data_IF_447462997576
#
_entry.id   IF_447462997576
#
_cell.length_a   1.000
_cell.length_b   1.000
_cell.length_c   1.000
_cell.angle_alpha   90.00
_cell.angle_beta   90.00
_cell.angle_gamma   90.00
#
_symmetry.space_group_name_H-M   'P 1'
#
loop_
_entity.id
_entity.type
_entity.pdbx_description
1 polymer ?
#
# COMPACT_ATOMS: atom_id res chain seq x y z
N UNK A 1 -16.83 11.71 12.57
CA UNK A 1 -16.46 11.31 10.90
C UNK A 1 -16.83 10.42 10.49
N UNK A 2 -16.90 10.25 9.03
CA UNK A 2 -17.26 9.07 8.46
C UNK A 2 -15.36 8.50 8.32
N UNK A 3 -15.03 7.04 7.94
CA UNK A 3 -14.40 6.57 7.94
C UNK A 3 -13.68 4.76 7.80
N UNK A 4 -12.91 4.67 7.40
CA UNK A 4 -13.34 3.00 6.71
C UNK A 4 -12.96 2.19 7.86
N UNK A 5 -13.87 1.01 7.96
CA UNK A 5 -13.25 0.11 8.93
C UNK A 5 -12.04 -0.56 9.05
N UNK A 6 -11.37 -0.27 9.83
CA UNK A 6 -9.84 -1.09 9.82
C UNK A 6 -9.65 -2.37 10.33
N UNK A 7 -9.37 -3.75 9.83
CA UNK A 7 -8.63 -4.79 10.20
C UNK A 7 -7.38 -4.72 10.42
N UNK A 8 -6.74 -4.86 12.13
CA UNK A 8 -5.35 -4.85 12.33
C UNK A 8 -5.05 -6.71 12.41
N UNK A 9 -4.00 -6.53 11.06
CA UNK A 9 -3.52 -8.00 11.07
C UNK A 9 -1.97 -8.56 11.18
N UNK A 10 -1.86 -8.82 12.40
CA UNK A 10 -0.78 -8.67 12.63
C UNK A 10 0.24 -10.12 13.13
N UNK A 11 1.23 -10.51 12.48
CA UNK A 11 1.87 -11.79 12.21
C UNK A 11 2.92 -11.70 13.15
N UNK A 12 3.12 -12.07 14.54
CA UNK A 12 4.40 -12.42 15.18
C UNK A 12 5.26 -13.59 15.82
N UNK A 13 6.12 -13.66 15.70
CA UNK A 13 7.02 -14.70 16.57
C UNK A 13 6.23 -14.71 18.06
N UNK A 14 6.57 -16.05 18.63
CA UNK A 14 6.15 -16.23 20.41
C UNK A 14 6.68 -15.11 21.08
N UNK A 15 7.64 -14.63 20.55
CA UNK A 15 8.30 -13.98 21.46
C UNK A 15 8.30 -12.32 21.23
N UNK A 16 6.86 -11.95 20.47
CA UNK A 16 6.58 -10.61 20.01
C UNK A 16 7.27 -10.15 19.07
N UNK A 17 8.16 -10.28 18.06
CA UNK A 17 9.02 -9.66 16.96
C UNK A 17 7.87 -9.92 15.83
N UNK A 18 7.58 -8.81 15.12
CA UNK A 18 7.01 -8.86 13.60
C UNK A 18 7.84 -8.39 12.90
N UNK A 19 9.57 -9.07 12.76
CA UNK A 19 10.19 -9.18 11.71
C UNK A 19 11.21 -10.25 12.38
N UNK A 20 11.61 -10.78 11.86
CA UNK A 20 13.43 -11.63 12.11
C UNK A 20 13.43 -12.99 10.81
N UNK A 21 14.35 -13.59 11.58
CA UNK A 21 14.46 -15.33 11.12
C UNK A 21 13.70 -16.07 10.59
N UNK A 22 12.46 -15.97 11.93
CA UNK A 22 11.79 -16.47 11.79
C UNK A 22 10.82 -17.00 10.66
N UNK A 23 10.75 -15.72 10.45
CA UNK A 23 9.72 -15.86 8.62
C UNK A 23 10.50 -16.51 8.20
N UNK A 24 11.66 -16.33 7.61
CA UNK A 24 12.55 -17.84 6.84
C UNK A 24 12.21 -19.26 7.14
N UNK A 25 11.50 -19.50 8.44
CA UNK A 25 11.35 -21.17 8.49
C UNK A 25 9.87 -21.45 7.92
N UNK A 26 10.24 -22.67 7.92
CA UNK A 26 9.27 -23.62 7.32
C UNK A 26 7.91 -23.18 7.98
N UNK A 27 7.66 -23.04 9.50
CA UNK A 27 6.90 -22.83 10.33
C UNK A 27 6.24 -21.21 9.96
N UNK A 28 7.20 -20.28 9.53
CA UNK A 28 6.58 -19.25 9.86
C UNK A 28 6.12 -18.58 8.11
N UNK A 29 6.76 -20.02 7.05
CA UNK A 29 6.15 -19.43 5.34
C UNK A 29 4.74 -20.02 5.75
N UNK A 30 4.63 -21.46 6.85
CA UNK A 30 3.24 -22.26 6.79
C UNK A 30 2.05 -21.06 7.74
N UNK A 31 2.70 -20.00 8.72
CA UNK A 31 1.95 -19.41 9.11
C UNK A 31 1.44 -17.88 8.26
N UNK A 32 2.69 -17.90 7.38
CA UNK A 32 2.17 -16.62 6.16
C UNK A 32 0.81 -17.45 5.43
N UNK A 33 1.03 -18.53 4.98
CA UNK A 33 -0.24 -18.91 3.84
C UNK A 33 -1.76 -18.91 4.90
N UNK A 34 -1.64 -19.77 5.73
CA UNK A 34 -2.90 -19.23 6.79
C UNK A 34 -2.83 -18.04 7.08
N UNK A 35 -2.34 -16.95 7.33
CA UNK A 35 -2.56 -15.68 7.19
C UNK A 35 -3.30 -15.03 6.03
N UNK A 36 -2.55 -15.90 4.67
CA UNK A 36 -2.65 -14.82 3.38
C UNK A 36 -4.50 -15.55 3.38
N UNK A 37 -4.56 -17.00 3.17
CA UNK A 37 -6.22 -17.78 3.37
C UNK A 37 -7.22 -16.90 4.11
N UNK A 38 -6.93 -16.53 5.38
CA UNK A 38 -7.38 -15.90 6.23
C UNK A 38 -7.98 -14.01 5.90
N UNK A 39 -6.99 -13.61 5.24
CA UNK A 39 -7.50 -12.10 4.92
C UNK A 39 -7.28 -12.01 3.76
N UNK A 40 -7.08 -12.37 3.03
CA UNK A 40 -6.59 -12.26 1.02
C UNK A 40 -7.04 -13.01 -0.04
N UNK A 41 -7.10 -14.23 0.68
CA UNK A 41 -7.63 -15.75 -0.25
C UNK A 41 -8.60 -15.33 -0.79
N UNK A 42 -8.85 -16.06 -1.64
CA UNK A 42 -10.85 -15.79 -2.76
C UNK A 42 -11.64 -16.34 -1.69
N UNK A 43 -11.13 -17.18 -0.65
CA UNK A 43 -12.36 -17.40 0.59
C UNK A 43 -12.03 -16.60 1.67
N UNK A 44 -11.38 -15.51 1.76
CA UNK A 44 -11.27 -14.74 3.15
C UNK A 44 -12.09 -14.65 4.16
N UNK A 45 -11.77 -15.13 5.42
CA UNK A 45 -12.77 -14.73 6.25
C UNK A 45 -13.13 -13.35 6.95
N UNK A 46 -12.27 -12.51 6.15
CA UNK A 46 -11.62 -11.01 6.58
C UNK A 46 -12.33 -10.53 4.84
N UNK A 47 -13.38 -9.49 4.96
CA UNK A 47 -13.49 -8.98 3.46
C UNK A 47 -13.45 -7.61 3.81
N UNK A 48 -11.93 -7.32 3.05
CA UNK A 48 -12.11 -5.80 2.47
C UNK A 48 -11.86 -5.28 1.29
N UNK A 49 -11.44 -3.86 1.27
CA UNK A 49 -11.42 -3.32 -0.39
C UNK A 49 -10.36 -3.03 -0.53
N UNK A 50 -9.34 -3.31 0.64
CA UNK A 50 -7.82 -2.85 -0.05
C UNK A 50 -7.09 -3.41 1.51
N UNK A 51 -5.80 -3.00 1.33
CA UNK A 51 -4.45 -3.04 2.55
C UNK A 51 -3.49 -1.89 2.58
N UNK A 52 -3.18 -1.55 3.79
CA UNK A 52 -2.44 -0.53 3.97
C UNK A 52 -1.01 -0.80 4.49
N UNK A 53 0.01 -0.67 3.81
CA UNK A 53 1.37 -0.19 4.48
C UNK A 53 1.85 1.23 4.41
N UNK A 54 2.93 1.47 5.03
CA UNK A 54 3.57 2.43 4.96
C UNK A 54 5.39 1.97 3.92
N UNK A 55 5.88 3.36 3.91
CA UNK A 55 7.19 3.36 2.77
C UNK A 55 7.72 2.18 2.80
N UNK A 56 8.35 1.97 4.25
CA UNK A 56 9.43 0.98 4.23
C UNK A 56 8.98 -0.34 3.59
N UNK A 57 7.70 -0.54 4.48
CA UNK A 57 7.09 -2.07 4.60
C UNK A 57 6.61 -2.16 2.62
N UNK A 58 6.70 -0.77 1.49
CA UNK A 58 6.32 -1.02 0.29
C UNK A 58 7.38 -1.07 -0.49
N UNK A 59 8.63 -0.72 0.32
CA UNK A 59 10.31 -1.01 -0.26
C UNK A 59 10.72 -2.15 -0.10
N UNK A 60 10.46 -2.44 1.10
CA UNK A 60 10.94 -4.42 1.11
C UNK A 60 10.05 -5.36 0.55
N UNK A 61 9.09 -5.16 -0.02
CA UNK A 61 8.38 -6.00 -0.70
C UNK A 61 7.88 -6.00 -1.93
N UNK A 62 7.36 -4.66 -2.78
CA UNK A 62 7.11 -4.52 -4.18
C UNK A 62 7.98 -3.38 -4.77
N UNK A 63 8.11 -2.24 -4.43
CA UNK A 63 9.41 -1.48 -5.20
C UNK A 63 10.93 -2.14 -4.96
N UNK A 64 11.54 -2.78 -3.82
CA UNK A 64 12.55 -3.41 -3.85
C UNK A 64 13.52 -2.28 -3.96
N UNK A 65 13.21 -0.88 -3.57
CA UNK A 65 14.03 0.17 -3.47
C UNK A 65 14.45 0.93 -4.87
N UNK A 66 13.54 0.17 -5.70
CA UNK A 66 13.43 1.01 -6.79
C UNK A 66 13.34 3.09 -6.79
N UNK A 67 14.29 3.48 -7.57
CA UNK A 67 13.60 4.92 -7.63
C UNK A 67 12.88 5.26 -8.73
N UNK A 68 12.22 6.26 -8.55
CA UNK A 68 11.04 6.64 -9.68
C UNK A 68 11.84 7.60 -10.21
N UNK A 69 10.97 7.36 -11.45
CA UNK A 69 11.79 7.95 -12.83
C UNK A 69 11.25 9.41 -12.91
N UNK A 70 11.64 10.35 -11.47
CA UNK A 70 11.00 12.08 -12.23
C UNK A 70 11.78 12.48 -13.11
N UNK A 71 10.92 13.50 -13.53
CA UNK A 71 11.69 14.55 -14.47
C UNK A 71 11.24 15.80 -13.71
N UNK A 72 12.55 16.44 -13.53
CA UNK A 72 11.97 18.06 -12.92
C UNK A 72 11.69 18.81 -13.55
N UNK A 73 11.85 18.63 -15.33
CA UNK A 73 10.65 19.22 -16.45
C UNK A 73 9.28 18.97 -16.21
N UNK A 74 9.02 18.32 -15.54
CA UNK A 74 7.34 18.03 -15.63
C UNK A 74 6.17 19.27 -15.59
N UNK A 75 5.31 19.22 -16.49
CA UNK A 75 4.33 20.58 -16.47
C UNK A 75 4.15 20.53 -14.68
N UNK A 76 3.40 21.30 -14.12
CA UNK A 76 3.09 21.96 -13.03
C UNK A 76 1.07 20.85 -13.14
N UNK A 77 1.45 19.75 -12.39
CA UNK A 77 -0.05 19.27 -12.13
C UNK A 77 -0.89 20.09 -11.16
N UNK A 78 -2.75 19.48 -11.71
CA UNK A 78 -3.21 20.26 -11.26
C UNK A 78 -3.47 19.66 -9.50
N UNK A 79 -3.41 20.72 -8.56
CA UNK A 79 -3.51 20.88 -7.29
C UNK A 79 -4.45 20.06 -6.73
N UNK A 80 -4.19 19.48 -5.21
CA UNK A 80 -4.75 18.39 -4.96
C UNK A 80 -4.71 17.11 -4.98
N UNK A 81 -5.90 15.92 -4.88
CA UNK A 81 -6.16 14.80 -5.20
C UNK A 81 -6.23 14.49 -6.53
N UNK A 82 -5.33 13.15 -7.12
CA UNK A 82 -5.77 12.96 -8.11
C UNK A 82 -6.43 11.16 -8.53
N UNK A 83 -7.97 11.32 -8.97
CA UNK A 83 -8.33 9.71 -8.83
C UNK A 83 -8.00 9.57 -10.57
N UNK A 84 -7.62 7.89 -10.56
CA UNK A 84 -7.84 7.38 -12.02
C UNK A 84 -9.01 6.88 -12.06
N UNK A 85 -9.29 6.68 -13.94
CA UNK A 85 -10.43 6.40 -13.87
C UNK A 85 -10.51 4.41 -14.22
N UNK A 86 -10.16 4.13 -12.52
CA UNK A 86 -10.22 2.36 -12.61
C UNK A 86 -10.94 1.97 -11.48
N UNK A 87 -11.19 1.13 -12.11
CA UNK A 87 -12.70 -0.26 -11.41
C UNK A 87 -11.93 -1.04 -10.67
N UNK A 88 -11.52 -1.16 -9.89
CA UNK A 88 -10.51 -2.14 -9.51
C UNK A 88 -11.63 -2.66 -8.02
N UNK A 89 -11.74 -4.22 -7.59
CA UNK A 89 -12.03 -5.04 -6.50
C UNK A 89 -10.70 -4.53 -5.44
N UNK A 90 -9.85 -4.47 -5.35
CA UNK A 90 -8.68 -4.37 -4.23
C UNK A 90 -7.99 -3.38 -4.85
N UNK A 91 -7.32 -2.51 -3.50
CA UNK A 91 -7.10 -1.34 -3.80
C UNK A 91 -5.14 -1.86 -2.31
N UNK A 92 -3.93 -1.73 -2.81
CA UNK A 92 -2.67 -1.33 -2.35
C UNK A 92 -3.00 0.46 -1.82
N UNK A 93 -3.06 0.82 -0.55
CA UNK A 93 -3.04 2.05 -0.11
C UNK A 93 -1.40 2.14 0.49
N UNK A 94 -0.57 2.43 0.15
CA UNK A 94 0.83 2.92 0.07
C UNK A 94 0.64 4.70 0.89
N UNK A 95 1.44 4.36 1.98
CA UNK A 95 1.65 5.64 3.15
C UNK A 95 2.97 6.18 2.56
N UNK A 96 3.28 6.82 1.71
CA UNK A 96 4.96 7.44 1.56
C UNK A 96 4.69 9.33 1.72
N UNK A 97 4.61 9.77 2.60
CA UNK A 97 4.23 11.40 2.48
C UNK A 97 5.24 12.46 1.81
N UNK A 98 6.55 11.35 1.66
CA UNK A 98 7.47 12.51 0.84
C UNK A 98 7.57 11.87 -0.43
N UNK A 99 6.45 10.97 -1.39
CA UNK A 99 6.90 10.26 -2.57
C UNK A 99 8.08 9.69 -2.96
N UNK A 100 8.68 8.89 -2.29
CA UNK A 100 9.70 8.20 -2.73
C UNK A 100 9.43 6.76 -3.27
N UNK A 101 8.72 6.51 -3.08
CA UNK A 101 8.40 4.44 -4.08
C UNK A 101 8.42 5.13 -5.23
N UNK A 102 9.35 3.89 -5.99
CA UNK A 102 9.68 3.77 -7.38
C UNK A 102 8.84 3.04 -8.05
N UNK A 103 7.33 3.25 -8.34
CA UNK A 103 6.56 2.38 -8.91
C UNK A 103 7.02 2.32 -10.21
N UNK A 104 6.63 1.29 -11.00
CA UNK A 104 6.57 0.53 -12.22
C UNK A 104 5.35 0.43 -12.93
N UNK A 105 4.20 0.10 -12.21
CA UNK A 105 3.28 0.04 -12.95
C UNK A 105 1.98 0.81 -12.02
N UNK A 106 1.13 0.85 -12.21
CA UNK A 106 -0.40 1.11 -11.01
C UNK A 106 -0.86 -0.28 -10.51
N UNK A 107 -0.27 -1.56 -10.71
CA UNK A 107 -0.63 -2.46 -9.54
C UNK A 107 0.43 -3.70 -9.04
N UNK A 108 -0.21 -4.26 -8.36
CA UNK A 108 0.78 -5.06 -7.70
C UNK A 108 0.06 -6.42 -7.38
N UNK A 109 0.93 -7.62 -6.74
CA UNK A 109 0.27 -8.98 -6.54
C UNK A 109 1.26 -9.19 -5.87
N UNK A 110 -0.12 -9.98 -4.40
CA UNK A 110 0.56 -10.73 -3.69
C UNK A 110 -0.22 -11.75 -3.25
N UNK A 111 0.56 -12.65 -3.28
CA UNK A 111 0.52 -14.44 -3.72
C UNK A 111 -0.48 -14.47 -5.20
N UNK A 112 -2.05 -14.23 -5.03
CA UNK A 112 -2.45 -14.54 -6.19
C UNK A 112 -3.75 -13.09 -6.32
N UNK A 113 -3.75 -12.16 -5.05
CA UNK A 113 -4.55 -11.23 -4.97
C UNK A 113 -3.64 -9.64 -5.88
N UNK A 114 -4.16 -9.41 -7.25
CA UNK A 114 -3.92 -8.55 -7.36
C UNK A 114 -4.82 -7.06 -6.86
N UNK A 115 -3.83 -5.84 -6.37
CA UNK A 115 -4.63 -4.59 -6.01
C UNK A 115 -3.94 -3.92 -6.95
N UNK A 116 -5.13 -2.31 -7.06
CA UNK A 116 -4.30 -1.13 -7.66
C UNK A 116 -3.84 -0.18 -6.52
N UNK A 117 -2.36 0.27 -7.21
CA UNK A 117 -2.03 0.82 -6.28
C UNK A 117 -2.60 2.31 -5.84
N UNK A 118 -2.88 3.02 -4.46
CA UNK A 118 -3.17 4.50 -4.41
C UNK A 118 -2.33 4.93 -3.03
N UNK A 119 -1.68 5.52 -3.46
CA UNK A 119 -0.57 6.54 -2.96
C UNK A 119 -1.42 7.55 -1.70
N UNK A 120 -0.62 7.40 -0.29
CA UNK A 120 -1.07 8.49 0.64
C UNK A 120 0.18 9.59 0.75
N UNK A 121 -0.21 10.72 0.10
CA UNK A 121 1.21 11.71 0.05
C UNK A 121 0.70 13.14 1.32
N UNK A 122 1.74 13.96 1.42
CA UNK A 122 1.46 15.06 1.75
C UNK A 122 2.06 16.50 1.15
N UNK A 123 1.66 17.51 1.51
CA UNK A 123 2.27 18.21 0.15
C UNK A 123 3.36 18.46 -0.18
N UNK A 124 4.51 17.81 0.76
CA UNK A 124 5.98 17.51 0.71
C UNK A 124 6.32 16.57 -0.60
N UNK A 125 5.01 15.94 -0.87
CA UNK A 125 5.42 15.21 -2.60
C UNK A 125 5.43 16.45 -3.70
N UNK A 126 6.99 15.83 -4.20
CA UNK A 126 7.13 17.02 -5.09
C UNK A 126 6.39 16.88 -6.23
N UNK A 127 6.06 17.77 -7.43
CA UNK A 127 5.48 17.85 -8.81
C UNK A 127 5.42 16.83 -9.35
N UNK A 128 7.02 16.89 -9.71
CA UNK A 128 7.37 15.55 -10.63
C UNK A 128 7.11 14.03 -9.78
N UNK A 129 7.16 14.32 -8.92
CA UNK A 129 6.69 12.74 -8.07
C UNK A 129 4.92 12.52 -8.60
N UNK A 130 4.34 13.39 -8.29
CA UNK A 130 3.10 13.52 -8.46
C UNK A 130 2.47 13.27 -10.06
N UNK A 131 3.60 13.96 -10.90
CA UNK A 131 3.01 13.32 -12.45
C UNK A 131 4.13 12.36 -12.86
N UNK A 132 4.43 11.91 -12.26
CA UNK A 132 5.27 10.59 -12.48
C UNK A 132 3.78 9.70 -11.81
N UNK A 133 3.21 9.35 -11.33
CA UNK A 133 2.05 8.49 -10.03
C UNK A 133 0.97 8.88 -11.23
N UNK A 134 0.95 10.07 -11.53
CA UNK A 134 -0.12 10.40 -13.08
C UNK A 134 -0.05 9.64 -14.76
N UNK A 135 1.14 9.77 -14.75
CA UNK A 135 1.75 8.85 -16.24
C UNK A 135 1.36 7.27 -15.98
N UNK A 136 1.43 6.90 -14.43
CA UNK A 136 1.70 5.58 -14.20
C UNK A 136 -0.03 5.19 -14.11
N UNK A 137 -1.32 6.10 -13.75
CA UNK A 137 -2.67 5.91 -13.73
C UNK A 137 -2.42 5.71 -12.31
N UNK A 138 -1.86 6.35 -11.13
CA UNK A 138 -1.92 5.59 -9.90
C UNK A 138 -2.68 6.99 -9.42
N UNK A 139 -3.52 6.48 -8.79
CA UNK A 139 -4.04 6.93 -7.60
C UNK A 139 -3.38 7.73 -6.44
N UNK A 140 -3.39 8.94 -6.24
CA UNK A 140 -3.36 9.44 -5.16
C UNK A 140 -4.16 10.28 -4.12
N UNK A 141 -4.02 10.69 -2.84
CA UNK A 141 -5.12 11.84 -2.14
C UNK A 141 -3.71 11.88 -0.99
N UNK A 142 -3.74 13.75 -0.96
CA UNK A 142 -2.97 14.72 -0.33
C UNK A 142 -3.30 14.77 1.24
N UNK A 143 -2.88 13.79 1.87
CA UNK A 143 -3.23 14.48 3.47
C UNK A 143 -2.55 14.61 4.58
N UNK A 144 -2.55 16.47 4.99
CA UNK A 144 -1.35 16.62 5.57
C UNK A 144 -0.26 17.76 4.63
N UNK A 145 0.40 18.62 5.73
CA UNK A 145 1.57 19.98 4.84
C UNK A 145 2.66 18.89 5.18
N UNK A 146 3.27 19.09 6.05
CA UNK A 146 4.57 18.50 6.87
C UNK A 146 4.72 17.21 7.03
N UNK A 147 3.83 16.61 7.79
CA UNK A 147 3.01 15.41 8.56
C UNK A 147 1.88 14.69 7.75
N UNK A 148 1.45 13.52 8.39
CA UNK A 148 0.71 12.53 7.69
C UNK A 148 -0.13 13.01 8.54
N UNK A 149 -1.62 14.11 8.02
CA UNK A 149 -3.10 14.03 8.91
C UNK A 149 -3.99 12.71 8.37
N UNK A 150 -3.55 11.34 9.14
CA UNK A 150 -4.35 11.04 9.24
C UNK A 150 -5.74 10.45 9.46
N UNK A 151 -6.25 11.72 10.34
CA UNK A 151 -7.73 11.85 10.32
C UNK A 151 -8.64 12.25 8.77
N UNK A 152 -7.45 13.01 8.45
CA UNK A 152 -8.00 13.75 6.63
C UNK A 152 -7.72 12.40 5.85
N UNK A 153 -6.69 11.57 5.82
CA UNK A 153 -6.21 10.65 5.28
C UNK A 153 -7.11 9.50 5.05
N UNK A 154 -7.86 9.09 6.20
CA UNK A 154 -9.24 8.21 6.76
C UNK A 154 -10.43 8.74 5.78
N UNK A 155 -10.40 9.96 6.10
CA UNK A 155 -12.00 10.52 5.38
C UNK A 155 -11.52 10.39 4.54
N UNK A 156 -10.94 10.87 3.86
CA UNK A 156 -10.42 10.54 1.91
C UNK A 156 -10.48 9.58 1.60
N UNK A 157 -9.70 8.51 2.04
CA UNK A 157 -9.97 6.95 1.84
C UNK A 157 -11.52 6.44 1.72
N UNK A 158 -12.38 7.25 2.88
CA UNK A 158 -13.81 6.85 2.96
C UNK A 158 -14.64 7.48 1.81
N UNK A 159 -14.47 8.53 1.56
CA UNK A 159 -15.12 9.58 0.55
C UNK A 159 -14.65 9.18 -0.75
N UNK A 160 -13.14 7.91 -1.20
CA UNK A 160 -13.02 7.64 -2.84
C UNK A 160 -13.88 6.19 -2.30
N UNK A 161 -14.63 6.20 -1.82
CA UNK A 161 -15.30 4.85 -1.89
C UNK A 161 -14.57 3.24 -0.97
N UNK A 162 -13.57 3.29 -0.29
CA UNK A 162 -13.24 2.30 0.50
C UNK A 162 -13.53 2.58 2.00
N UNK A 163 -14.32 1.18 2.18
CA UNK A 163 -15.42 1.31 3.41
C UNK A 163 -14.68 0.54 4.47
N UNK A 164 -13.71 -0.74 3.65
CA UNK A 164 -13.08 -1.51 5.00
C UNK A 164 -11.84 -1.69 3.85
N UNK A 165 -10.66 -1.84 4.92
CA UNK A 165 -9.09 -2.13 4.52
C UNK A 165 -8.22 -2.49 5.66
N UNK A 166 -7.17 -3.44 5.43
CA UNK A 166 -6.51 -4.33 5.83
C UNK A 166 -5.26 -2.95 6.71
N UNK A 167 -4.82 -3.00 8.23
CA UNK A 167 -3.95 -2.63 8.32
C UNK A 167 -3.11 -3.61 8.41
N UNK A 168 -1.43 -3.73 7.61
CA UNK A 168 -0.82 -4.58 7.49
C UNK A 168 0.74 -4.24 8.53
N UNK A 169 0.56 -4.35 9.76
CA UNK A 169 2.37 -3.69 10.42
C UNK A 169 3.32 -4.57 9.91
N UNK A 170 4.54 -4.12 8.91
CA UNK A 170 5.79 -4.88 9.23
C UNK A 170 5.63 -6.25 9.08
N UNK A 171 4.81 -6.62 8.46
CA UNK A 171 4.82 -8.23 8.12
C UNK A 171 5.42 -8.35 6.98
N UNK A 172 6.78 -8.83 6.97
CA UNK A 172 7.58 -9.29 5.40
C UNK A 172 6.30 -10.10 4.84
N UNK A 173 5.48 -8.92 3.56
CA UNK A 173 4.71 -10.01 3.21
C UNK A 173 5.33 -11.21 2.32
N UNK A 174 4.95 -12.40 2.75
CA UNK A 174 5.81 -13.42 1.96
C UNK A 174 5.23 -13.51 0.97
N UNK A 175 6.00 -12.92 -0.50
CA UNK A 175 6.09 -12.83 -1.86
C UNK A 175 6.68 -14.07 -2.03
N UNK A 176 6.11 -15.11 -2.49
CA UNK A 176 6.75 -16.42 -3.37
C UNK A 176 8.13 -16.37 -3.59
N UNK A 177 8.73 -17.47 -3.04
CA UNK A 177 9.76 -18.85 -3.81
C UNK A 177 8.75 -19.15 -4.86
N UNK A 178 9.18 -18.17 -6.19
CA UNK A 178 10.01 -18.74 -7.28
C UNK A 178 10.09 -18.41 -8.33
N UNK A 179 11.23 -17.85 -8.27
CA UNK A 179 12.20 -17.70 -9.53
C UNK A 179 12.88 -18.79 -9.48
N UNK A 180 12.87 -19.78 -10.55
CA UNK A 180 13.72 -20.75 -11.31
C UNK A 180 15.25 -20.45 -11.32
#
# INVERSE_FOLDING_TARGET
MKRPYIFCHMMTSLDGKITGSYMNTPEGNLAGNVFYDIAFGKNAYYKHQGWLSGRVTTDDNFTFYEKPDLNENDPKVPEGDFISEVDANMYYVSVDPSGKLGWKKNTLTYVDTTAHVLEILTEKASNSYKAFLRRLGISYIIAGKDELDSEMAMSKLYKFGLMSISWTKKVKLFLCCTSS
#
